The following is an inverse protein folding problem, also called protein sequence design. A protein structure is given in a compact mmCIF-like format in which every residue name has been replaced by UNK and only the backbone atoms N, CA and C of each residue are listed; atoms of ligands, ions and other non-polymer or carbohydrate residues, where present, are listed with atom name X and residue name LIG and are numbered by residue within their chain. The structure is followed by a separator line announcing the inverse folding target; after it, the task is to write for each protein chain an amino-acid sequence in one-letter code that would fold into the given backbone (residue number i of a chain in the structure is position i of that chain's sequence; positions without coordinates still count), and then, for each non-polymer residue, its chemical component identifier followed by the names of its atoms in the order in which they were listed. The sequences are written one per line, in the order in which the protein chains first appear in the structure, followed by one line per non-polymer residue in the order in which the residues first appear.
data_IF_386660933867
#
_entry.id   IF_386660933867
#
_cell.length_a   1.000
_cell.length_b   1.000
_cell.length_c   1.000
_cell.angle_alpha   90.00
_cell.angle_beta   90.00
_cell.angle_gamma   90.00
#
_symmetry.space_group_name_H-M   'P 1'
#
loop_
_entity.id
_entity.type
_entity.pdbx_description
1 polymer ?
#
# COMPACT_ATOMS: atom_id res chain seq x y z
N UNK A 1 -10.48 -26.31 -5.31
CA UNK A 1 -9.59 -26.99 -4.71
C UNK A 1 -8.42 -26.26 -5.18
N UNK A 2 -7.95 -25.84 -6.84
CA UNK A 2 -7.26 -25.31 -7.44
C UNK A 2 -6.33 -24.19 -6.32
N UNK A 3 -7.50 -23.34 -6.77
CA UNK A 3 -7.82 -21.64 -6.16
C UNK A 3 -6.76 -21.54 -4.97
N UNK A 4 -7.61 -22.48 -4.35
CA UNK A 4 -7.02 -22.75 -2.60
C UNK A 4 -5.47 -23.09 -2.56
N UNK A 5 -5.42 -24.24 -3.05
CA UNK A 5 -3.99 -24.51 -3.04
C UNK A 5 -3.14 -23.40 -3.88
N UNK A 6 -3.27 -22.88 -4.60
CA UNK A 6 -2.45 -22.06 -5.13
C UNK A 6 -2.42 -20.24 -4.37
N UNK A 7 -3.33 -19.99 -3.25
CA UNK A 7 -3.11 -19.07 -2.36
C UNK A 7 -2.66 -19.65 -0.98
N UNK A 8 -2.37 -20.79 -0.71
CA UNK A 8 -1.28 -21.42 0.30
C UNK A 8 0.01 -21.67 -0.12
N UNK A 9 -0.31 -21.59 -1.45
CA UNK A 9 1.79 -21.93 -1.97
C UNK A 9 1.77 -19.95 -2.08
N UNK A 10 1.42 -19.52 -2.51
CA UNK A 10 1.91 -18.01 -2.46
C UNK A 10 1.71 -17.37 -1.21
N UNK A 11 1.37 -17.40 -0.09
CA UNK A 11 1.74 -17.58 1.62
C UNK A 11 2.79 -18.40 1.53
N UNK A 12 2.95 -19.30 1.97
CA UNK A 12 4.08 -20.51 2.18
C UNK A 12 5.45 -19.56 1.42
N UNK A 13 5.56 -19.54 0.17
CA UNK A 13 6.13 -18.78 -0.51
C UNK A 13 6.92 -17.23 -0.19
N UNK A 14 5.81 -16.56 0.19
CA UNK A 14 6.08 -15.62 0.73
C UNK A 14 7.16 -15.76 2.26
N UNK A 15 6.06 -16.01 3.01
CA UNK A 15 7.01 -16.53 4.52
C UNK A 15 8.26 -17.42 4.80
N UNK A 16 8.56 -17.69 3.26
CA UNK A 16 9.96 -18.27 3.09
C UNK A 16 11.02 -17.55 2.42
N UNK A 17 10.11 -16.53 1.88
CA UNK A 17 11.04 -15.27 1.06
C UNK A 17 11.72 -14.24 2.34
N UNK A 18 10.32 -13.99 3.05
CA UNK A 18 10.71 -13.54 4.31
C UNK A 18 11.67 -14.09 5.43
N UNK A 19 11.60 -15.44 5.41
CA UNK A 19 12.49 -15.94 6.18
C UNK A 19 14.40 -15.78 5.64
N UNK A 20 14.18 -15.71 4.43
CA UNK A 20 15.59 -15.68 3.55
C UNK A 20 15.99 -14.24 3.78
N UNK A 21 14.94 -14.05 3.37
CA UNK A 21 15.84 -12.25 2.64
C UNK A 21 15.39 -11.03 3.68
N UNK A 22 14.61 -10.93 5.04
CA UNK A 22 14.27 -10.77 5.43
C UNK A 22 13.00 -9.61 5.38
N UNK A 23 12.56 -8.37 5.31
CA UNK A 23 11.44 -7.43 4.75
C UNK A 23 11.34 -7.34 3.80
N UNK A 24 12.10 -7.88 2.45
CA UNK A 24 12.25 -7.34 1.29
C UNK A 24 10.37 -7.03 0.60
N UNK A 25 9.32 -7.76 0.92
CA UNK A 25 7.84 -7.97 0.68
C UNK A 25 7.67 -6.33 0.91
N UNK A 26 7.98 -5.55 2.34
CA UNK A 26 7.32 -4.12 2.20
C UNK A 26 8.47 -3.31 1.30
N UNK A 27 9.37 -3.54 0.86
CA UNK A 27 10.18 -2.69 0.26
C UNK A 27 9.78 -2.73 -1.04
N UNK A 28 9.42 -4.06 -2.07
CA UNK A 28 9.94 -3.88 -3.12
C UNK A 28 8.38 -4.35 -3.63
N UNK A 29 7.79 -5.29 -3.29
CA UNK A 29 6.50 -5.82 -3.57
C UNK A 29 5.29 -5.46 -3.07
N UNK A 30 5.15 -4.55 -2.04
CA UNK A 30 4.26 -4.26 -1.59
C UNK A 30 3.93 -2.71 -2.34
N UNK A 31 2.99 -2.08 -3.31
CA UNK A 31 2.55 -0.93 -3.82
C UNK A 31 3.13 -0.13 -3.03
N UNK A 32 2.30 0.27 -1.49
CA UNK A 32 1.91 0.56 -0.83
C UNK A 32 3.26 1.28 -0.18
N UNK A 33 4.41 0.38 -0.19
CA UNK A 33 5.63 0.74 0.66
C UNK A 33 6.01 1.68 -0.53
N UNK A 34 6.25 1.37 -1.98
CA UNK A 34 7.04 1.97 -2.73
C UNK A 34 6.41 3.04 -3.20
N UNK A 35 4.99 3.56 -2.89
CA UNK A 35 4.33 4.94 -2.68
C UNK A 35 5.01 5.60 -1.55
N UNK A 36 5.30 5.33 -0.30
CA UNK A 36 5.70 5.50 0.63
C UNK A 36 7.01 6.37 0.67
N UNK A 37 7.88 5.64 0.04
CA UNK A 37 9.59 5.47 -0.33
C UNK A 37 9.24 6.86 -1.24
N UNK A 38 8.57 6.52 -2.49
CA UNK A 38 8.61 7.72 -3.25
C UNK A 38 8.15 9.10 -2.49
N UNK A 39 7.68 9.40 -2.05
CA UNK A 39 6.80 10.41 -1.06
C UNK A 39 8.25 11.05 0.15
N UNK A 40 8.93 9.89 0.54
CA UNK A 40 10.11 10.20 1.39
C UNK A 40 11.39 11.14 0.70
N UNK A 41 11.81 10.31 -0.34
CA UNK A 41 12.74 10.69 -1.46
C UNK A 41 12.21 12.48 -1.65
N UNK A 42 11.02 12.31 -2.09
CA UNK A 42 10.86 14.23 -2.32
C UNK A 42 10.94 14.39 -1.27
N UNK A 43 10.36 14.39 0.03
CA UNK A 43 10.65 15.10 1.14
C UNK A 43 11.99 15.19 1.43
N UNK A 44 12.77 14.01 1.37
CA UNK A 44 14.55 14.57 1.61
C UNK A 44 14.79 15.13 0.70
N UNK A 45 14.69 15.52 -0.44
CA UNK A 45 15.01 16.50 -2.04
C UNK A 45 14.32 17.77 -1.49
N UNK A 46 13.42 18.46 -0.86
CA UNK A 46 12.70 19.47 -0.57
C UNK A 46 12.98 19.57 1.08
N UNK A 47 13.17 18.85 1.94
CA UNK A 47 13.98 19.29 2.94
C UNK A 47 14.83 18.92 3.46
N UNK A 48 15.96 19.51 3.65
CA UNK A 48 17.63 19.04 4.04
C UNK A 48 17.67 18.44 5.46
N UNK A 49 16.76 17.80 5.64
CA UNK A 49 16.39 17.19 7.29
C UNK A 49 16.75 15.92 7.03
N UNK A 50 17.65 15.49 8.02
CA UNK A 50 17.83 13.91 7.92
C UNK A 50 16.45 12.97 9.02
N UNK A 51 16.07 12.37 8.07
CA UNK A 51 15.28 11.48 8.70
C UNK A 51 15.11 10.93 10.44
N UNK A 52 14.88 11.57 11.06
CA UNK A 52 15.15 11.29 12.62
C UNK A 52 14.69 9.72 12.76
N UNK A 53 15.76 8.61 13.04
CA UNK A 53 14.77 7.21 13.31
C UNK A 53 13.78 7.73 14.25
N UNK A 54 12.94 7.22 14.27
CA UNK A 54 11.55 7.43 15.43
C UNK A 54 11.34 5.27 15.53
N UNK A 55 11.73 5.26 16.80
CA UNK A 55 11.44 3.99 17.24
C UNK A 55 9.76 3.71 17.40
N UNK A 56 9.77 2.55 16.33
CA UNK A 56 8.11 2.17 15.95
C UNK A 56 7.53 1.60 17.82
N UNK A 57 6.03 2.75 17.69
CA UNK A 57 5.22 2.43 18.85
C UNK A 57 5.27 1.22 19.14
N UNK A 58 5.54 0.53 19.45
CA UNK A 58 4.90 -1.42 20.06
C UNK A 58 3.83 -1.63 20.47
N UNK A 59 3.15 -0.45 21.21
CA UNK A 59 2.03 -0.47 21.93
C UNK A 59 1.14 -0.52 20.72
N UNK A 60 1.27 0.78 20.00
CA UNK A 60 0.45 0.99 18.78
C UNK A 60 0.33 -0.03 17.87
N UNK A 61 1.51 -0.90 17.07
CA UNK A 61 1.73 -1.89 16.46
C UNK A 61 0.84 -2.99 16.47
N UNK A 62 1.21 -3.56 17.94
CA UNK A 62 0.44 -4.58 18.16
C UNK A 62 -1.04 -4.24 18.51
N UNK A 63 -1.26 -3.70 19.32
CA UNK A 63 -2.90 -2.76 19.19
C UNK A 63 -3.35 -3.27 18.16
N UNK A 64 -3.01 -2.51 17.26
CA UNK A 64 -3.70 -2.82 15.55
C UNK A 64 -3.99 -3.92 15.31
N UNK A 65 -2.51 -4.88 15.11
CA UNK A 65 -2.64 -6.55 14.96
C UNK A 65 -3.65 -7.26 15.58
N UNK A 66 -3.82 -6.71 17.05
CA UNK A 66 -4.69 -7.62 17.60
C UNK A 66 -6.76 -7.07 17.11
N UNK A 67 -6.70 -5.81 16.59
CA UNK A 67 -8.00 -5.11 16.16
C UNK A 67 -8.40 -6.05 14.79
N UNK A 68 -7.17 -5.77 14.24
CA UNK A 68 -7.17 -6.65 12.80
C UNK A 68 -7.61 -8.41 13.40
N UNK A 69 -6.99 -9.15 13.52
CA UNK A 69 -7.02 -10.09 14.31
C UNK A 69 -8.68 -10.46 14.81
N UNK A 70 -8.84 -9.52 15.74
CA UNK A 70 -10.17 -9.70 16.23
C UNK A 70 -11.15 -9.53 15.37
N UNK A 71 -11.03 -8.42 14.30
CA UNK A 71 -11.98 -8.07 13.06
C UNK A 71 -12.55 -9.31 12.19
N UNK A 72 -11.27 -10.07 12.23
CA UNK A 72 -11.31 -11.05 10.94
C UNK A 72 -11.54 -12.24 11.68
N UNK A 73 -11.60 -12.29 13.03
CA UNK A 73 -12.50 -13.54 13.58
C UNK A 73 -14.03 -13.57 14.09
N UNK A 74 -14.05 -11.96 14.17
CA UNK A 74 -15.68 -11.39 14.38
C UNK A 74 -16.64 -11.32 12.81
N UNK A 75 -15.48 -11.78 11.56
CA UNK A 75 -16.16 -11.85 10.30
C UNK A 75 -16.31 -10.49 10.04
N UNK A 76 -15.72 -9.14 10.06
CA UNK A 76 -16.18 -7.74 10.18
C UNK A 76 -15.05 -7.49 8.83
N UNK A 77 -15.37 -8.28 7.70
CA UNK A 77 -14.04 -8.23 6.64
C UNK A 77 -14.11 -6.76 6.38
N UNK A 78 -15.25 -5.87 6.30
CA UNK A 78 -15.03 -4.50 6.04
C UNK A 78 -13.75 -3.68 6.60
N UNK A 79 -13.99 -4.07 7.76
CA UNK A 79 -13.01 -3.01 8.81
C UNK A 79 -11.47 -3.62 8.62
N UNK A 80 -11.40 -5.45 8.54
CA UNK A 80 -9.91 -5.87 7.86
C UNK A 80 -9.21 -4.97 7.15
N UNK A 81 -10.72 -4.75 6.21
CA UNK A 81 -10.51 -4.28 4.72
C UNK A 81 -9.82 -2.94 4.72
N UNK A 82 -10.77 -2.34 5.73
CA UNK A 82 -10.23 -0.46 5.79
C UNK A 82 -8.13 -0.60 6.26
N UNK A 83 -8.10 -1.73 7.54
CA UNK A 83 -6.41 -1.66 8.04
C UNK A 83 -5.48 -2.44 6.63
N UNK A 84 -6.02 -3.18 5.71
CA UNK A 84 -5.31 -4.45 5.00
C UNK A 84 -4.66 -3.38 3.99
N UNK A 85 -2.94 -3.14 3.65
CA UNK A 85 -2.16 -2.51 2.55
C UNK A 85 -2.98 -2.42 1.68
N UNK A 86 -3.21 -3.49 1.19
CA UNK A 86 -3.53 -3.85 -0.32
C UNK A 86 -5.03 -3.61 -0.60
N UNK A 87 -5.92 -3.84 0.10
CA UNK A 87 -6.89 -2.80 0.21
C UNK A 87 -7.36 -1.40 -0.03
N UNK A 88 -6.32 -0.69 0.70
CA UNK A 88 -5.94 0.79 0.67
C UNK A 88 -4.97 1.01 -0.65
N UNK A 89 -4.42 0.00 -1.08
CA UNK A 89 -3.80 0.61 -1.97
C UNK A 89 -5.15 0.56 -3.27
N UNK A 90 -5.53 -0.82 -3.65
CA UNK A 90 -6.81 -1.10 -4.36
C UNK A 90 -7.47 0.14 -4.40
N UNK A 91 -8.20 0.24 -3.14
CA UNK A 91 -9.10 1.95 -3.25
C UNK A 91 -8.30 3.09 -3.93
N UNK A 92 -7.14 3.62 -3.29
CA UNK A 92 -5.96 4.74 -4.38
C UNK A 92 -6.44 4.83 -5.59
N UNK A 93 -5.84 3.31 -6.32
CA UNK A 93 -6.06 3.19 -7.57
C UNK A 93 -7.83 3.31 -8.51
N UNK A 94 -8.53 2.60 -7.46
CA UNK A 94 -9.83 2.53 -8.23
C UNK A 94 -10.49 4.23 -8.17
N UNK A 95 -10.27 4.67 -7.45
CA UNK A 95 -11.34 5.93 -7.00
C UNK A 95 -10.06 7.30 -7.35
N UNK A 96 -9.37 7.36 -7.25
CA UNK A 96 -8.19 8.43 -7.71
C UNK A 96 -7.45 8.04 -9.00
N UNK A 97 -6.40 6.97 -9.52
CA UNK A 97 -5.70 7.02 -10.53
C UNK A 97 -6.71 6.41 -11.60
N UNK A 98 -7.67 5.53 -11.71
CA UNK A 98 -8.52 4.97 -12.49
C UNK A 98 -9.45 6.23 -13.41
N UNK A 99 -9.98 7.05 -12.48
CA UNK A 99 -10.83 7.91 -13.13
C UNK A 99 -9.96 9.12 -13.69
N UNK A 100 -8.73 9.56 -13.31
CA UNK A 100 -7.59 10.10 -13.88
C UNK A 100 -7.48 10.00 -15.29
N UNK A 101 -6.72 8.45 -15.25
CA UNK A 101 -6.46 7.62 -16.65
C UNK A 101 -7.68 7.98 -17.49
N UNK A 102 -8.78 7.46 -17.21
CA UNK A 102 -9.96 7.72 -17.93
C UNK A 102 -10.27 8.93 -18.51
N UNK A 103 -9.99 10.35 -17.72
CA UNK A 103 -9.89 11.43 -18.29
C UNK A 103 -9.30 11.40 -19.14
N UNK A 104 -7.61 11.38 -18.89
CA UNK A 104 -6.80 11.48 -19.42
C UNK A 104 -6.81 10.53 -21.08
N UNK A 105 -7.31 9.70 -21.27
CA UNK A 105 -7.80 9.04 -22.04
C UNK A 105 -8.79 8.95 -23.16
N UNK A 106 -9.64 9.77 -22.53
CA UNK A 106 -10.45 10.47 -23.08
C UNK A 106 -10.47 12.23 -23.73
N UNK A 107 -9.30 12.89 -23.18
CA UNK A 107 -8.77 13.93 -23.96
C UNK A 107 -7.56 13.57 -25.13
N UNK A 108 -7.32 12.39 -24.87
CA UNK A 108 -6.59 12.15 -26.01
C UNK A 108 -7.53 10.99 -27.15
N UNK A 109 -8.48 10.55 -27.04
CA UNK A 109 -9.47 10.48 -27.86
C UNK A 109 -10.10 11.46 -28.50
N UNK A 110 -10.18 12.86 -28.19
CA UNK A 110 -10.41 13.88 -28.68
C UNK A 110 -9.69 14.84 -29.17
N UNK A 111 -8.45 14.77 -29.26
CA UNK A 111 -7.10 14.34 -30.05
C UNK A 111 -7.37 13.73 -31.51
N UNK A 112 -7.41 12.58 -31.11
CA UNK A 112 -7.37 11.09 -32.48
C UNK A 112 -8.44 11.43 -32.79
N UNK A 113 -9.86 11.70 -32.73
CA UNK A 113 -10.70 12.16 -33.48
C UNK A 113 -10.26 13.68 -34.36
N UNK A 114 -9.72 14.41 -34.17
CA UNK A 114 -9.46 15.51 -35.18
C UNK A 114 -8.57 14.72 -36.18
N UNK A 115 -7.63 13.54 -36.20
CA UNK A 115 -6.82 13.45 -36.64
C UNK A 115 -7.13 12.17 -37.75
N UNK A 116 -8.92 12.00 -37.87
CA UNK A 116 -9.24 10.68 -38.28
C UNK A 116 -8.51 9.18 -37.67
N UNK A 117 -8.26 9.24 -36.48
CA UNK A 117 -7.45 8.47 -35.85
C UNK A 117 -8.58 7.44 -34.80
N UNK A 118 -8.65 6.56 -35.24
CA UNK A 118 -9.71 5.23 -33.95
C UNK A 118 -8.85 4.75 -33.37
N UNK A 119 -7.58 5.26 -32.79
CA UNK A 119 -7.12 4.32 -31.66
C UNK A 119 -7.11 4.63 -30.48
N UNK A 120 -7.98 5.88 -30.17
CA UNK A 120 -8.50 5.64 -29.12
C UNK A 120 -9.80 6.08 -29.26
N UNK A 121 -10.95 5.25 -27.98
CA UNK A 121 -12.19 5.80 -27.95
C UNK A 121 -12.56 5.92 -26.11
N UNK A 122 -13.93 6.71 -26.48
CA UNK A 122 -13.86 7.91 -25.27
C UNK A 122 -14.77 6.79 -24.41
N UNK A 123 -14.25 6.90 -22.90
CA UNK A 123 -15.08 5.97 -21.73
C UNK A 123 -15.43 6.88 -20.71
N UNK A 124 -16.53 6.18 -20.48
CA UNK A 124 -17.47 6.79 -19.08
C UNK A 124 -16.80 6.85 -17.80
N UNK A 125 -15.94 7.67 -17.52
CA UNK A 125 -15.93 8.23 -16.36
C UNK A 125 -16.54 8.27 -15.00
N UNK A 126 -16.28 6.69 -14.63
CA UNK A 126 -17.11 6.21 -13.49
C UNK A 126 -16.65 6.55 -12.01
N UNK A 127 -16.78 6.91 -11.43
CA UNK A 127 -16.90 7.56 -9.68
C UNK A 127 -18.04 6.25 -8.94
N UNK A 128 -17.33 5.39 -8.39
CA UNK A 128 -18.11 4.47 -7.45
C UNK A 128 -18.56 4.71 -6.16
N UNK A 129 -18.03 6.02 -6.13
CA UNK A 129 -19.42 6.27 -4.90
C UNK A 129 -18.73 7.63 -4.15
N UNK A 130 -19.19 8.67 -3.59
CA UNK A 130 -18.55 9.64 -2.51
C UNK A 130 -17.79 8.93 -1.37
N UNK A 131 -18.82 8.25 -0.71
CA UNK A 131 -18.12 7.83 0.41
C UNK A 131 -16.93 7.08 0.23
N UNK A 132 -17.03 6.31 -0.74
CA UNK A 132 -15.40 5.06 -1.29
C UNK A 132 -14.16 6.42 -1.86
N UNK A 133 -14.63 7.26 -2.41
CA UNK A 133 -13.72 8.15 -3.02
C UNK A 133 -13.36 9.05 -1.62
N UNK A 134 -13.97 9.55 -0.63
CA UNK A 134 -13.41 10.55 0.29
C UNK A 134 -12.67 9.75 1.57
N UNK A 135 -12.91 7.90 1.67
CA UNK A 135 -12.33 6.95 2.49
C UNK A 135 -10.88 6.95 1.65
N UNK A 136 -10.55 6.75 0.29
CA UNK A 136 -9.25 6.89 -0.55
C UNK A 136 -8.38 8.08 -0.73
N UNK A 137 -8.98 8.65 -0.25
CA UNK A 137 -8.81 10.52 -0.49
C UNK A 137 -7.95 10.92 1.57
N UNK A 138 -9.02 10.68 2.35
CA UNK A 138 -8.09 10.14 3.67
C UNK A 138 -7.06 9.29 3.67
N UNK A 139 -7.21 8.23 3.08
CA UNK A 139 -6.03 7.21 3.24
C UNK A 139 -4.85 8.10 2.33
N UNK A 140 -5.22 8.45 1.77
CA UNK A 140 -3.52 8.87 0.29
C UNK A 140 -3.30 10.23 1.50
N UNK A 141 -3.95 11.41 2.53
CA UNK A 141 -3.52 12.33 2.99
C UNK A 141 -2.73 11.64 4.14
N UNK A 142 -3.47 11.09 4.98
CA UNK A 142 -2.65 10.13 6.23
C UNK A 142 -1.18 9.47 5.64
N UNK A 143 -1.16 8.94 4.58
CA UNK A 143 -0.15 8.12 4.22
C UNK A 143 1.07 9.28 3.85
N UNK A 144 0.49 10.21 3.01
CA UNK A 144 1.33 11.87 2.56
C UNK A 144 1.87 12.15 3.97
N UNK A 145 1.25 12.59 4.82
CA UNK A 145 1.51 13.30 5.93
C UNK A 145 2.17 12.18 7.17
N UNK A 146 2.70 10.93 7.40
CA UNK A 146 2.90 10.04 7.87
C UNK A 146 4.38 9.58 7.20
N UNK A 147 4.88 9.80 5.70
CA UNK A 147 6.01 9.01 4.99
C UNK A 147 6.57 10.55 4.52
N UNK A 148 5.92 11.99 4.98
CA UNK A 148 6.34 12.91 4.66
C UNK A 148 7.28 13.36 5.96
N UNK A 149 6.94 12.58 7.32
CA UNK A 149 7.37 13.04 8.68
C UNK A 149 8.45 11.97 9.07
N UNK A 150 7.85 10.65 8.58
CA UNK A 150 8.64 9.42 9.39
C UNK A 150 9.54 8.87 8.25
N UNK A 151 9.08 8.71 6.85
CA UNK A 151 9.36 7.52 6.07
C UNK A 151 8.53 6.81 6.02
N UNK A 152 8.90 5.50 6.32
CA UNK A 152 8.12 4.29 6.20
C UNK A 152 7.05 3.80 7.49
N UNK A 153 6.51 5.10 8.37
CA UNK A 153 5.93 5.02 9.42
C UNK A 153 5.26 4.02 9.64
N UNK A 154 4.24 4.33 8.56
CA UNK A 154 2.65 3.34 8.48
C UNK A 154 3.17 2.38 8.29
N UNK A 155 4.22 1.77 7.45
CA UNK A 155 4.52 0.12 7.27
C UNK A 155 4.94 -0.37 9.17
N UNK A 156 5.69 0.65 9.86
CA UNK A 156 6.35 0.02 10.96
C UNK A 156 5.39 0.18 12.38
N UNK A 157 4.21 0.83 11.54
CA UNK A 157 3.09 1.24 13.51
C UNK A 157 1.84 0.69 12.92
N UNK A 158 1.41 0.71 11.49
CA UNK A 158 -0.07 0.56 11.77
C UNK A 158 -0.37 -0.57 10.46
N UNK A 159 0.85 -0.98 9.61
CA UNK A 159 0.35 -2.11 9.07
C UNK A 159 0.59 -3.64 9.46
N UNK A 160 -0.58 -4.15 9.84
CA UNK A 160 -0.64 -5.17 10.42
C UNK A 160 0.50 -6.10 9.68
N UNK A 161 0.14 -6.50 8.01
CA UNK A 161 0.92 -7.14 7.85
C UNK A 161 2.86 -6.70 7.90
N UNK A 162 3.18 -5.58 8.04
CA UNK A 162 4.05 -5.53 7.92
C UNK A 162 4.87 -5.77 9.94
N UNK A 163 3.58 -5.62 10.64
CA UNK A 163 4.06 -6.43 11.79
C UNK A 163 4.31 -7.71 12.22
N UNK A 164 3.43 -8.85 11.19
CA UNK A 164 3.72 -10.09 11.25
C UNK A 164 5.18 -10.63 10.59
N UNK A 165 5.35 -9.23 9.32
CA UNK A 165 6.47 -9.70 8.46
C UNK A 165 8.14 -9.57 9.31
N UNK A 166 7.70 -8.67 10.29
CA UNK A 166 8.38 -8.00 11.05
C UNK A 166 8.87 -8.95 12.26
N UNK A 167 7.82 -9.40 12.71
CA UNK A 167 8.34 -10.60 13.52
C UNK A 167 8.97 -11.46 13.04
N UNK A 168 8.55 -12.18 11.66
CA UNK A 168 9.29 -13.19 10.98
C UNK A 168 10.71 -12.66 10.54
N UNK A 169 10.77 -11.95 10.62
CA UNK A 169 12.58 -11.23 9.97
C UNK A 169 13.30 -11.27 11.07
N UNK A 170 13.01 -10.97 12.35
CA UNK A 170 14.11 -11.50 13.46
C UNK A 170 14.42 -12.87 13.49
N UNK A 171 14.18 -13.78 13.01
CA UNK A 171 14.59 -15.18 12.86
C UNK A 171 14.89 -15.67 10.75
N UNK A 172 14.93 -14.16 9.89
CA UNK A 172 15.79 -13.89 8.79
C UNK A 172 17.28 -14.80 8.81
N UNK A 173 17.38 -15.29 7.84
CA UNK A 173 18.91 -15.72 7.56
C UNK A 173 19.81 -14.29 7.12
N UNK A 174 19.89 -14.02 6.28
CA UNK A 174 20.56 -12.54 5.61
C UNK A 174 19.87 -11.44 6.79
N UNK A 175 20.75 -11.15 7.37
CA UNK A 175 20.09 -9.67 8.19
C UNK A 175 21.03 -8.77 7.89
N UNK A 176 21.20 -7.69 7.24
CA UNK A 176 21.34 -6.62 7.00
C UNK A 176 21.89 -5.90 8.02
N UNK A 177 23.54 -5.76 8.48
CA UNK A 177 23.95 -4.97 9.77
C UNK A 177 24.63 -3.86 8.75
N UNK A 178 24.23 -2.68 9.08
CA UNK A 178 24.48 -1.43 8.65
C UNK A 178 25.57 -0.55 9.88
N UNK A 179 26.48 -0.97 9.46
CA UNK A 179 27.10 -0.10 10.10
C UNK A 179 27.00 0.99 10.37
#
# INVERSE_FOLDING_TARGET
PAVLALNVGVVIALVLLTLLLGRVYCSVICPLGVFQDIISWVSGKVKKNRFRYSPALSWLRYGVLAVFVVALVAGAVSLAALIAPYSAYGRIVSNLLTPLYQWGNNVLALWAERVDSYAFYSVDVWMKGLSTFAVAVGTVIVLFILAWRGGRTYCNTICPVGTVLGFLSRYSYFKPVID
#
